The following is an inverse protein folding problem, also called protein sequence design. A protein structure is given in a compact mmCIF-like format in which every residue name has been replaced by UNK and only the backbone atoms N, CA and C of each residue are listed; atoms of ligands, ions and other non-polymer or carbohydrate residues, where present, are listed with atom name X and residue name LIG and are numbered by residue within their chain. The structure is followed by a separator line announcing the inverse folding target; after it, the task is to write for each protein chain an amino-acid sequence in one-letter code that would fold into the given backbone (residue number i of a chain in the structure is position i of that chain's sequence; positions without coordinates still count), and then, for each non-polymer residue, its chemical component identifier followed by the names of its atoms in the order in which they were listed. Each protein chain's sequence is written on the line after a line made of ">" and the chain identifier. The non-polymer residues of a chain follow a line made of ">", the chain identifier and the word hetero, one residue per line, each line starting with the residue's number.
data_IF_448844549113
#
_entry.id   IF_448844549113
#
_cell.length_a   1.000
_cell.length_b   1.000
_cell.length_c   1.000
_cell.angle_alpha   90.00
_cell.angle_beta   90.00
_cell.angle_gamma   90.00
#
_symmetry.space_group_name_H-M   'P 1'
#
loop_
_entity.id
_entity.type
_entity.pdbx_description
1 polymer ?
#
# COMPACT_ATOMS: atom_id res chain seq x y z
N UNK A 1 9.40 23.60 -9.21
CA UNK A 1 8.41 22.56 -9.74
C UNK A 1 9.13 21.28 -9.13
N UNK A 2 10.17 20.73 -8.88
CA UNK A 2 11.13 19.38 -9.42
C UNK A 2 9.66 18.35 -9.21
N UNK A 3 9.10 17.97 -9.69
CA UNK A 3 8.49 17.14 -9.94
C UNK A 3 9.93 15.42 -9.48
N UNK A 4 9.74 15.43 -8.20
CA UNK A 4 9.88 13.97 -7.98
C UNK A 4 9.32 12.90 -8.81
N UNK A 5 10.37 12.64 -9.76
CA UNK A 5 9.38 11.38 -10.79
C UNK A 5 10.10 10.25 -9.57
N UNK A 6 8.52 9.97 -8.70
CA UNK A 6 8.94 8.96 -8.02
C UNK A 6 9.02 7.58 -8.48
N UNK A 7 10.36 6.57 -8.06
CA UNK A 7 10.60 5.79 -9.17
C UNK A 7 9.72 4.53 -9.56
N UNK A 8 8.48 4.89 -9.12
CA UNK A 8 7.35 3.78 -8.62
C UNK A 8 6.68 3.79 -9.89
N UNK A 9 6.72 4.65 -11.23
CA UNK A 9 5.90 5.30 -12.07
C UNK A 9 6.13 4.40 -13.79
N UNK A 10 6.81 3.74 -13.45
CA UNK A 10 7.44 2.79 -14.75
C UNK A 10 7.13 1.32 -14.87
N UNK A 11 6.36 0.88 -13.92
CA UNK A 11 5.39 -0.29 -14.33
C UNK A 11 4.26 0.08 -14.76
N UNK A 12 4.20 -0.88 -15.90
CA UNK A 12 2.68 -1.47 -16.47
C UNK A 12 1.70 -1.63 -15.39
N UNK A 13 0.76 -0.18 -14.57
CA UNK A 13 -0.08 -0.59 -13.54
C UNK A 13 -1.37 -1.24 -13.76
N UNK A 14 -1.25 -2.94 -13.31
CA UNK A 14 -2.30 -3.80 -13.47
C UNK A 14 -3.30 -2.86 -12.48
N UNK A 15 -4.54 -3.19 -12.95
CA UNK A 15 -5.67 -2.65 -12.02
C UNK A 15 -6.39 -3.90 -11.81
N UNK A 16 -6.32 -3.87 -10.31
CA UNK A 16 -7.43 -5.30 -9.82
C UNK A 16 -7.47 -4.95 -8.13
N UNK A 17 -8.76 -5.78 -7.73
CA UNK A 17 -9.41 -5.66 -7.12
C UNK A 17 -8.72 -6.45 -5.52
N UNK A 18 -8.55 -5.71 -4.72
CA UNK A 18 -8.89 -6.34 -3.29
C UNK A 18 -9.35 -5.97 -2.09
N UNK A 19 -10.24 -7.00 -1.97
CA UNK A 19 -11.07 -6.95 -1.07
C UNK A 19 -10.34 -6.43 0.34
N UNK A 20 -10.79 -5.74 1.62
CA UNK A 20 -10.18 -4.95 2.33
C UNK A 20 -11.40 -4.86 3.45
N UNK A 21 -11.10 -5.46 4.64
CA UNK A 21 -12.52 -5.08 5.75
C UNK A 21 -12.40 -4.11 5.98
N UNK A 22 -13.33 -3.16 6.64
CA UNK A 22 -13.53 -2.00 6.84
C UNK A 22 -12.08 -1.29 7.82
N UNK A 23 -11.94 -1.86 8.97
CA UNK A 23 -10.76 -1.53 9.55
C UNK A 23 -9.50 -1.08 9.21
N UNK A 24 -9.00 -2.21 8.27
CA UNK A 24 -7.69 -2.06 7.32
C UNK A 24 -8.15 -0.81 6.63
N UNK A 25 -9.22 -0.24 6.08
CA UNK A 25 -9.32 0.47 5.26
C UNK A 25 -9.44 1.79 5.93
N UNK A 26 -9.85 1.53 7.08
CA UNK A 26 -9.59 2.80 8.12
C UNK A 26 -8.42 3.52 8.46
N UNK A 27 -7.73 2.23 8.79
CA UNK A 27 -6.16 2.67 9.13
C UNK A 27 -5.64 3.26 8.43
N UNK A 28 -5.72 2.79 6.86
CA UNK A 28 -4.86 3.24 5.85
C UNK A 28 -5.54 4.99 5.55
N UNK A 29 -7.21 5.42 5.87
CA UNK A 29 -7.40 6.44 5.51
C UNK A 29 -6.62 7.54 6.53
N UNK A 30 -6.91 7.07 8.22
CA UNK A 30 -5.99 7.71 8.70
C UNK A 30 -4.76 7.78 8.40
N UNK A 31 -3.82 7.26 8.06
CA UNK A 31 -2.89 7.12 7.90
C UNK A 31 -2.70 8.04 6.88
N UNK A 32 -3.45 8.09 5.25
CA UNK A 32 -3.56 9.05 4.68
C UNK A 32 -3.74 10.16 5.15
N UNK A 33 -4.76 10.66 6.09
CA UNK A 33 -4.78 12.04 6.74
C UNK A 33 -3.30 12.73 7.36
N UNK A 34 -2.76 11.68 7.95
CA UNK A 34 -1.34 12.00 8.55
C UNK A 34 -0.46 12.66 8.12
N UNK A 35 0.35 11.74 6.98
CA UNK A 35 1.15 11.39 5.53
C UNK A 35 0.79 12.68 4.72
N UNK A 36 -0.43 13.26 4.39
CA UNK A 36 -0.18 13.41 2.76
C UNK A 36 -0.62 12.61 1.72
N UNK A 37 -0.31 11.44 1.88
CA UNK A 37 0.05 10.71 0.57
C UNK A 37 -1.60 9.74 0.46
N UNK A 38 -2.26 9.62 -0.87
CA UNK A 38 -3.69 8.69 -0.95
C UNK A 38 -3.15 7.40 -0.10
N UNK A 39 -4.65 7.10 0.17
CA UNK A 39 -4.50 5.52 0.70
C UNK A 39 -4.21 4.49 0.25
N UNK A 40 -4.48 4.64 -1.10
CA UNK A 40 -4.44 3.26 -2.36
C UNK A 40 -2.90 3.34 -2.56
N UNK A 41 -2.03 4.20 -2.16
CA UNK A 41 -0.97 4.39 -2.40
C UNK A 41 -0.24 4.06 -1.03
N UNK A 42 -0.62 4.63 -0.08
CA UNK A 42 0.51 3.26 0.93
C UNK A 42 -0.09 2.13 1.10
N UNK A 43 -1.17 1.41 0.62
CA UNK A 43 -1.77 0.19 0.33
C UNK A 43 -0.64 -0.28 -0.73
N UNK A 44 0.01 0.10 -1.56
CA UNK A 44 0.38 -0.13 -2.73
C UNK A 44 2.11 0.01 -1.76
N UNK A 45 2.21 0.90 -1.00
CA UNK A 45 3.63 0.91 -0.20
C UNK A 45 4.07 -0.32 0.44
N UNK A 46 2.92 -0.53 1.23
CA UNK A 46 2.98 -1.59 2.70
C UNK A 46 3.36 -2.85 1.51
N UNK A 47 2.63 -3.02 0.45
CA UNK A 47 2.18 -4.66 -0.15
C UNK A 47 3.82 -4.65 -1.11
N UNK A 48 4.39 -3.62 -1.59
CA UNK A 48 5.53 -4.02 -2.02
C UNK A 48 6.62 -3.68 -1.04
N UNK A 49 6.72 -3.09 0.13
CA UNK A 49 7.44 -3.55 1.08
C UNK A 49 7.54 -5.13 1.56
N UNK A 50 6.56 -5.31 1.45
CA UNK A 50 6.01 -6.53 2.77
C UNK A 50 6.75 -8.08 1.22
N UNK A 51 6.37 -7.34 -0.11
CA UNK A 51 6.81 -8.08 -1.42
C UNK A 51 9.00 -8.08 -0.98
N UNK A 52 8.82 -6.86 -0.90
CA UNK A 52 10.73 -6.75 -0.90
C UNK A 52 11.08 -7.37 0.41
N UNK A 53 10.63 -7.47 1.19
CA UNK A 53 11.05 -8.08 2.68
C UNK A 53 10.64 -9.67 2.60
N UNK A 54 10.34 -10.60 1.32
CA UNK A 54 9.44 -11.84 1.35
C UNK A 54 8.88 -12.06 3.16
N UNK A 55 8.28 -11.27 3.46
CA UNK A 55 7.10 -11.25 4.74
C UNK A 55 6.04 -12.31 4.54
N UNK A 56 6.37 -13.70 4.66
CA UNK A 56 5.62 -14.67 4.60
C UNK A 56 4.43 -14.26 6.11
N UNK A 57 3.16 -14.70 5.19
CA UNK A 57 1.37 -14.90 6.40
C UNK A 57 2.13 -15.96 7.33
N UNK A 58 2.07 -15.49 8.63
CA UNK A 58 2.27 -16.63 9.78
C UNK A 58 0.52 -17.05 9.98
N UNK A 59 0.24 -18.13 9.45
CA UNK A 59 -0.67 -19.01 9.49
C UNK A 59 -1.56 -19.62 10.89
N UNK A 60 -1.03 -19.11 11.84
CA UNK A 60 -0.93 -19.64 13.42
C UNK A 60 -2.15 -18.41 13.91
N UNK A 61 -2.97 -18.94 13.35
CA UNK A 61 -4.58 -18.92 13.99
C UNK A 61 -4.36 -19.37 15.18
N UNK A 62 -3.98 -18.92 16.87
CA UNK A 62 -4.55 -19.82 17.22
C UNK A 62 -5.29 -19.04 18.51
#
# INVERSE_FOLDING_TARGET
>A
MSHLKSPYFDKIKQQITIPLDEETLGYFKTLSEANGIPYQNLIHLYLFDCAKQQKKLSLTWT
#
